data_IF_513230267148
#
_entry.id   IF_513230267148
#
_cell.length_a   1.000
_cell.length_b   1.000
_cell.length_c   1.000
_cell.angle_alpha   90.00
_cell.angle_beta   90.00
_cell.angle_gamma   90.00
#
_symmetry.space_group_name_H-M   'P 1'
#
loop_
_entity.id
_entity.type
_entity.pdbx_description
1 polymer ?
#
# COMPACT_ATOMS: atom_id res chain seq x y z
N UNK A 1 13.84 3.17 17.06
CA UNK A 1 13.55 2.86 18.16
C UNK A 1 12.53 2.20 18.29
N UNK A 2 11.12 2.89 19.11
CA UNK A 2 10.10 2.62 19.11
C UNK A 2 9.39 2.21 17.87
N UNK A 3 9.08 2.92 16.34
CA UNK A 3 8.84 2.30 15.04
C UNK A 3 8.95 0.49 15.35
N UNK A 4 10.54 0.64 15.78
CA UNK A 4 10.66 -1.08 15.37
C UNK A 4 10.00 -2.20 16.02
N UNK A 5 10.11 -1.72 17.27
CA UNK A 5 9.36 -2.64 18.21
C UNK A 5 7.62 -2.85 17.98
N UNK A 6 7.47 -1.81 17.83
CA UNK A 6 5.72 -1.69 17.53
C UNK A 6 5.48 -2.33 16.34
N UNK A 7 6.55 -2.17 15.53
CA UNK A 7 6.43 -3.52 14.26
C UNK A 7 6.60 -4.95 14.48
N UNK A 8 7.66 -5.37 15.17
CA UNK A 8 8.11 -6.74 15.44
C UNK A 8 6.94 -6.95 16.25
N UNK A 9 6.23 -6.20 17.38
CA UNK A 9 5.31 -6.91 18.06
C UNK A 9 3.91 -7.18 17.20
N UNK A 10 3.86 -5.65 15.98
CA UNK A 10 2.60 -6.14 15.21
C UNK A 10 2.93 -7.17 14.30
N UNK A 11 3.88 -7.82 14.01
CA UNK A 11 4.74 -8.79 13.14
C UNK A 11 4.52 -9.91 14.11
N UNK A 12 4.78 -10.17 15.22
CA UNK A 12 4.77 -11.09 16.60
C UNK A 12 3.03 -11.87 16.64
N UNK A 13 2.53 -10.32 16.87
CA UNK A 13 0.89 -10.77 16.75
C UNK A 13 -0.09 -11.14 16.02
N UNK A 14 0.40 -11.21 14.78
CA UNK A 14 -0.10 -11.58 13.36
C UNK A 14 0.76 -12.60 12.69
N UNK A 15 1.85 -12.85 12.62
CA UNK A 15 3.19 -13.84 12.18
C UNK A 15 3.17 -14.78 13.08
N UNK A 16 3.17 -15.04 14.25
CA UNK A 16 3.39 -16.18 15.26
C UNK A 16 2.68 -17.11 15.11
N UNK A 17 1.70 -17.12 14.12
CA UNK A 17 1.00 -18.10 13.90
C UNK A 17 0.45 -18.45 12.62
N UNK A 18 1.18 -18.19 11.64
CA UNK A 18 1.69 -18.46 10.63
C UNK A 18 2.92 -18.57 9.86
N UNK A 19 2.44 -19.37 8.67
CA UNK A 19 4.42 -20.14 8.04
C UNK A 19 5.33 -18.96 7.74
N UNK A 20 5.60 -18.04 8.05
CA UNK A 20 6.52 -16.77 7.67
C UNK A 20 7.75 -16.76 7.59
N UNK A 21 8.17 -17.80 7.95
CA UNK A 21 9.81 -17.74 8.22
C UNK A 21 10.26 -18.16 6.77
N UNK A 22 9.75 -18.79 6.00
CA UNK A 22 9.90 -18.98 4.61
C UNK A 22 9.85 -18.12 3.75
N UNK A 23 8.95 -16.52 4.04
CA UNK A 23 8.03 -15.89 3.26
C UNK A 23 9.47 -14.23 2.98
N UNK A 24 10.08 -14.00 4.11
CA UNK A 24 10.79 -13.13 3.85
C UNK A 24 11.50 -12.81 2.58
N UNK A 25 11.92 -13.40 1.82
CA UNK A 25 13.34 -12.82 0.40
C UNK A 25 11.59 -12.62 -0.57
N UNK A 26 10.44 -13.30 -0.90
CA UNK A 26 9.34 -12.74 -1.48
C UNK A 26 9.28 -11.22 -1.37
N UNK A 27 9.25 -10.80 0.33
CA UNK A 27 8.87 -9.81 0.41
C UNK A 27 9.76 -8.35 0.31
N UNK A 28 11.01 -8.97 0.11
CA UNK A 28 12.19 -8.17 0.12
C UNK A 28 11.89 -7.78 -1.78
N UNK A 29 12.36 -8.92 -2.28
CA UNK A 29 12.37 -8.70 -3.92
C UNK A 29 10.92 -7.80 -4.42
N UNK A 30 9.83 -8.44 -4.34
CA UNK A 30 8.95 -7.31 -4.03
C UNK A 30 9.06 -5.92 -3.95
N UNK A 31 9.48 -5.94 -2.85
CA UNK A 31 9.81 -4.34 -2.37
C UNK A 31 11.02 -3.66 -3.21
N UNK A 32 12.17 -4.20 -3.43
CA UNK A 32 13.41 -3.76 -4.02
C UNK A 32 12.97 -3.53 -5.83
N UNK A 33 11.78 -4.81 -6.17
CA UNK A 33 11.27 -4.19 -7.67
C UNK A 33 10.04 -3.10 -7.66
N UNK A 34 9.92 -2.91 -6.73
CA UNK A 34 8.71 -1.69 -6.22
C UNK A 34 9.67 -0.10 -6.26
N UNK A 35 11.04 -0.69 -6.08
CA UNK A 35 11.43 0.81 -5.90
C UNK A 35 12.67 1.51 -6.87
N UNK A 36 12.82 -0.18 -7.32
CA UNK A 36 13.92 0.56 -8.72
C UNK A 36 13.50 0.67 -10.17
N UNK A 37 11.94 -0.28 -10.12
CA UNK A 37 11.59 -0.60 -11.50
C UNK A 37 10.37 0.31 -11.31
N UNK A 38 9.55 -0.10 -10.36
CA UNK A 38 8.31 0.82 -9.34
C UNK A 38 7.02 0.67 -10.37
N UNK A 39 7.32 -1.18 -10.35
CA UNK A 39 6.09 -1.92 -10.63
C UNK A 39 5.73 -2.48 -9.54
N UNK A 40 4.85 -1.92 -9.03
CA UNK A 40 3.96 -2.59 -7.91
C UNK A 40 3.00 -3.88 -7.42
N UNK A 41 3.38 -4.58 -8.70
CA UNK A 41 2.33 -5.84 -9.37
C UNK A 41 2.80 -6.78 -7.88
N UNK A 42 4.21 -7.57 -7.82
CA UNK A 42 4.16 -8.28 -7.37
C UNK A 42 4.52 -7.73 -5.57
N UNK A 43 4.63 -6.67 -5.11
CA UNK A 43 4.12 -6.22 -3.97
C UNK A 43 2.80 -6.11 -3.57
N UNK A 44 2.05 -6.12 -4.02
CA UNK A 44 0.42 -6.34 -4.25
C UNK A 44 0.17 -7.33 -4.07
N UNK A 45 0.66 -8.46 -4.52
CA UNK A 45 0.67 -10.01 -4.82
C UNK A 45 0.88 -10.23 -3.26
N UNK A 46 2.47 -10.08 -2.51
CA UNK A 46 2.56 -9.96 -1.45
C UNK A 46 1.48 -10.14 0.05
N UNK A 47 0.64 -8.72 -0.06
CA UNK A 47 -0.88 -8.04 0.24
C UNK A 47 -1.39 -9.06 0.11
N UNK A 48 -1.72 -9.49 -1.33
CA UNK A 48 -3.28 -10.56 -1.38
C UNK A 48 -2.77 -11.68 -0.26
N UNK A 49 -1.15 -12.28 -0.71
CA UNK A 49 -1.12 -13.55 -0.24
C UNK A 49 -1.44 -13.26 1.25
N UNK A 50 -0.88 -12.22 2.05
CA UNK A 50 -1.00 -12.41 3.86
C UNK A 50 -2.38 -12.07 4.17
N UNK A 51 -3.12 -11.24 3.64
CA UNK A 51 -4.25 -11.07 3.34
C UNK A 51 -5.51 -12.31 3.05
N UNK A 52 -5.32 -13.24 2.47
CA UNK A 52 -5.60 -14.61 2.43
C UNK A 52 -5.61 -15.38 3.12
N UNK A 53 -4.12 -15.61 4.24
CA UNK A 53 -3.95 -16.11 4.41
C UNK A 53 -4.63 -16.29 6.43
N UNK A 54 -4.99 -14.80 6.59
CA UNK A 54 -5.35 -14.56 7.48
C UNK A 54 -6.85 -14.41 7.47
N UNK A 55 -7.76 -14.80 6.15
CA UNK A 55 -9.18 -15.00 5.93
C UNK A 55 -9.29 -16.00 6.36
N UNK A 56 -9.06 -16.93 7.47
CA UNK A 56 -8.93 -18.35 8.09
C UNK A 56 -11.01 -18.08 8.70
N UNK A 57 -11.89 -18.00 8.00
CA UNK A 57 -13.45 -18.12 8.58
C UNK A 57 -13.41 -17.70 10.19
N UNK A 58 -13.21 -16.72 10.54
CA UNK A 58 -13.54 -15.90 11.69
C UNK A 58 -13.63 -14.87 12.30
N UNK A 59 -12.72 -13.92 10.95
CA UNK A 59 -12.04 -11.79 11.41
C UNK A 59 -12.71 -11.52 10.31
N UNK A 60 -13.52 -12.16 8.75
CA UNK A 60 -14.15 -10.48 8.22
C UNK A 60 -14.94 -9.42 8.82
N UNK A 61 -14.88 -9.74 9.92
CA UNK A 61 -15.64 -8.46 11.03
C UNK A 61 -15.27 -7.18 11.13
N UNK A 62 -13.40 -7.20 11.26
CA UNK A 62 -12.73 -6.04 11.53
C UNK A 62 -11.86 -5.38 9.83
N UNK A 63 -11.50 -6.44 9.31
CA UNK A 63 -10.66 -5.57 8.01
C UNK A 63 -11.19 -4.31 7.42
N UNK A 64 -10.77 -3.37 7.34
CA UNK A 64 -10.85 -2.02 6.90
C UNK A 64 -9.78 -1.36 5.91
N UNK A 65 -10.04 -0.09 5.77
CA UNK A 65 -8.99 0.33 4.58
C UNK A 65 -7.77 0.53 5.50
N UNK A 66 -7.85 1.34 6.69
CA UNK A 66 -6.74 1.46 7.86
C UNK A 66 -6.04 0.15 8.14
N UNK A 67 -6.41 -0.74 8.42
CA UNK A 67 -6.25 -2.16 8.34
C UNK A 67 -4.97 -2.83 6.87
N UNK A 68 -5.99 -2.34 6.08
CA UNK A 68 -4.78 -2.45 4.70
C UNK A 68 -3.43 -1.63 4.75
N UNK A 69 -4.13 -0.22 5.13
CA UNK A 69 -2.80 0.87 5.02
C UNK A 69 -1.68 0.49 6.09
N UNK A 70 -2.25 0.19 7.53
CA UNK A 70 -0.97 -0.67 8.34
C UNK A 70 -0.37 -1.76 8.42
N UNK A 71 -0.94 -2.66 7.53
CA UNK A 71 -0.50 -3.34 6.74
C UNK A 71 1.13 -3.31 6.13
N UNK A 72 0.16 -2.17 4.57
CA UNK A 72 1.05 -2.15 3.97
C UNK A 72 2.28 -1.30 4.53
N UNK A 73 2.19 -0.23 5.50
CA UNK A 73 3.35 0.30 5.83
C UNK A 73 4.12 -0.14 7.20
N UNK A 74 3.67 -1.42 7.24
CA UNK A 74 4.23 -2.48 8.19
C UNK A 74 5.09 -3.17 7.12
N UNK A 75 4.95 -3.35 6.31
CA UNK A 75 6.16 -4.54 4.90
C UNK A 75 6.56 -3.36 4.42
N UNK A 76 6.56 -2.41 4.49
CA UNK A 76 7.44 -1.04 4.19
C UNK A 76 8.57 -0.63 4.83
N UNK A 77 7.90 -0.85 6.44
CA UNK A 77 8.87 0.06 6.89
C UNK A 77 10.58 -0.32 7.35
N UNK A 78 10.62 -1.61 7.17
CA UNK A 78 11.96 -2.26 7.39
C UNK A 78 12.86 -1.68 6.58
N UNK A 79 12.79 -0.98 5.16
CA UNK A 79 13.91 -0.84 4.13
C UNK A 79 13.72 0.60 4.14
N UNK A 80 14.94 0.58 4.96
CA UNK A 80 15.54 2.25 5.62
C UNK A 80 15.61 3.28 4.12
N UNK A 81 15.20 2.95 2.71
CA UNK A 81 15.70 4.04 1.80
C UNK A 81 14.68 5.05 1.49
N UNK A 82 13.79 5.26 2.23
CA UNK A 82 12.38 6.36 1.80
C UNK A 82 11.81 6.94 3.34
N UNK A 83 11.66 7.81 2.70
CA UNK A 83 10.50 8.23 4.49
C UNK A 83 9.26 7.86 3.95
N UNK A 84 8.43 7.17 4.88
CA UNK A 84 7.14 6.79 4.82
C UNK A 84 6.12 8.31 5.38
N UNK A 85 5.41 9.08 4.85
CA UNK A 85 4.55 9.76 5.30
C UNK A 85 3.01 9.13 5.28
N UNK A 86 1.92 9.34 5.89
CA UNK A 86 0.42 8.42 5.94
C UNK A 86 -0.49 9.71 6.31
N UNK A 87 -1.71 9.67 6.17
CA UNK A 87 -2.90 10.50 6.37
C UNK A 87 -2.93 11.07 7.96
N UNK A 88 -2.19 9.81 8.71
CA UNK A 88 -2.41 9.91 10.14
C UNK A 88 -1.52 10.66 11.00
N UNK A 89 -1.32 11.45 10.16
CA UNK A 89 -0.02 12.68 10.46
C UNK A 89 -0.57 14.10 10.10
N UNK A 90 -2.09 13.96 9.04
CA UNK A 90 -1.99 15.45 8.87
C UNK A 90 -3.84 15.59 8.08
N UNK A 91 -4.32 16.63 8.36
CA UNK A 91 -5.61 16.92 8.58
C UNK A 91 -6.30 16.63 7.00
N UNK A 92 -6.58 15.65 6.22
CA UNK A 92 -7.69 14.66 5.31
C UNK A 92 -6.83 15.43 3.80
N UNK A 93 -5.49 15.83 3.56
CA UNK A 93 -5.51 16.06 2.85
C UNK A 93 -3.69 15.16 2.11
N UNK A 94 -3.63 14.40 2.84
CA UNK A 94 -2.79 13.33 2.15
C UNK A 94 -2.85 12.35 1.48
N UNK A 95 -2.29 11.18 0.78
CA UNK A 95 -2.41 10.14 0.02
C UNK A 95 -2.42 8.95 1.65
N UNK A 96 -2.87 8.11 0.95
CA UNK A 96 -2.85 7.24 2.34
C UNK A 96 -1.92 6.30 2.49
N UNK A 97 -0.58 6.77 1.44
CA UNK A 97 0.78 5.89 1.76
C UNK A 97 1.39 7.21 0.86
N UNK A 98 2.77 7.77 1.12
CA UNK A 98 3.79 8.37 0.09
C UNK A 98 4.96 7.76 0.78
N UNK A 99 5.66 7.50 -0.40
CA UNK A 99 7.54 7.43 -0.29
C UNK A 99 7.98 8.31 -0.18
N UNK A 100 8.62 9.13 0.58
CA UNK A 100 9.89 10.01 -0.16
C UNK A 100 10.96 9.24 -0.13
N UNK A 101 11.56 9.57 -1.17
CA UNK A 101 13.12 9.02 -1.40
C UNK A 101 14.11 9.82 -0.66
N UNK A 102 15.15 9.11 0.14
CA UNK A 102 16.33 9.82 0.82
C UNK A 102 16.92 10.59 -0.62
N UNK A 103 17.31 11.84 -0.36
CA UNK A 103 17.80 13.06 -0.79
C UNK A 103 19.32 12.34 -1.41
N UNK A 104 19.87 11.66 -1.47
CA UNK A 104 21.10 10.79 -1.77
C UNK A 104 20.77 9.50 -1.85
N UNK A 105 19.72 8.82 -1.96
CA UNK A 105 19.16 7.19 -1.96
C UNK A 105 19.69 7.14 -3.60
N UNK A 106 19.97 5.84 -3.61
CA UNK A 106 19.73 4.73 -5.30
C UNK A 106 18.05 4.79 -5.79
N UNK A 107 17.27 5.50 -5.19
CA UNK A 107 15.89 5.59 -5.59
C UNK A 107 15.55 6.66 -6.52
N UNK A 108 15.27 6.70 -7.61
CA UNK A 108 14.84 7.68 -8.56
C UNK A 108 13.53 8.22 -8.97
N UNK A 109 12.43 8.11 -8.04
CA UNK A 109 11.01 8.32 -7.41
C UNK A 109 10.41 8.46 -6.59
N UNK A 110 9.74 9.14 -6.09
CA UNK A 110 8.88 9.36 -5.06
C UNK A 110 7.41 8.23 -5.03
N UNK A 111 6.81 7.89 -4.19
CA UNK A 111 5.48 6.82 -4.69
C UNK A 111 4.51 7.50 -3.90
N UNK A 112 3.41 7.49 -4.19
CA UNK A 112 1.83 7.94 -4.07
C UNK A 112 0.97 6.46 -3.75
N UNK A 113 0.41 5.95 -2.89
CA UNK A 113 -0.49 4.61 -2.98
C UNK A 113 -2.20 5.71 -2.22
N UNK A 114 -2.84 5.07 -3.23
CA UNK A 114 -4.14 5.22 -2.68
C UNK A 114 -4.95 3.82 -2.94
N UNK A 115 -4.88 3.07 -1.85
CA UNK A 115 -5.95 2.28 -1.17
C UNK A 115 -7.47 1.68 -1.05
N UNK A 116 -7.88 1.05 -1.60
CA UNK A 116 -9.17 0.38 -1.48
C UNK A 116 -9.71 -0.87 -0.35
N UNK A 117 -10.36 -1.25 -0.04
CA UNK A 117 -10.40 -2.55 0.85
C UNK A 117 -12.20 -2.68 0.08
N UNK A 118 -12.65 -3.62 -0.39
CA UNK A 118 -14.07 -4.17 -0.50
C UNK A 118 -14.23 -5.47 0.08
N UNK A 119 -15.35 -5.43 1.11
CA UNK A 119 -15.85 -6.53 1.42
C UNK A 119 -16.70 -7.39 0.50
N UNK A 120 -16.79 -8.34 0.49
CA UNK A 120 -17.86 -9.75 -0.28
C UNK A 120 -19.20 -8.60 -0.33
N UNK A 121 -19.68 -8.40 0.53
CA UNK A 121 -21.25 -7.93 0.83
C UNK A 121 -21.05 -6.69 0.30
N UNK A 122 -20.14 -5.97 -0.38
CA UNK A 122 -20.14 -4.58 -1.04
C UNK A 122 -19.80 -4.90 -2.60
N UNK A 123 -19.97 -6.02 -2.64
CA UNK A 123 -19.21 -6.01 -4.24
C UNK A 123 -19.85 -5.14 -4.88
N UNK A 124 -21.32 -5.12 -4.80
CA UNK A 124 -22.31 -3.88 -6.15
C UNK A 124 -21.44 -2.49 -6.04
N UNK A 125 -20.54 -2.39 -5.31
CA UNK A 125 -19.98 -1.04 -5.11
C UNK A 125 -18.74 -1.42 -6.03
N UNK A 126 -18.03 -2.41 -6.20
CA UNK A 126 -16.89 -1.97 -6.91
C UNK A 126 -16.06 -1.10 -7.39
N UNK A 127 -17.44 -1.13 -8.80
CA UNK A 127 -16.79 -0.17 -9.66
C UNK A 127 -16.57 1.54 -9.50
N UNK A 128 -17.89 1.51 -8.34
CA UNK A 128 -17.58 2.80 -7.99
C UNK A 128 -16.62 3.60 -7.21
N UNK A 129 -16.18 2.21 -6.40
CA UNK A 129 -14.88 2.31 -5.61
C UNK A 129 -13.78 2.54 -6.26
N UNK A 130 -13.56 1.85 -7.48
CA UNK A 130 -12.09 2.34 -8.08
C UNK A 130 -12.88 3.50 -8.78
N UNK A 131 -13.59 3.73 -9.59
CA UNK A 131 -13.62 5.35 -9.84
C UNK A 131 -13.16 6.12 -8.50
N UNK A 132 -13.64 6.36 -7.60
CA UNK A 132 -13.37 7.09 -6.34
C UNK A 132 -12.07 7.12 -5.88
N UNK A 133 -11.51 5.97 -6.23
CA UNK A 133 -9.81 5.61 -5.80
C UNK A 133 -9.17 6.55 -7.10
N UNK A 134 -9.42 6.27 -8.14
CA UNK A 134 -9.04 7.29 -9.23
C UNK A 134 -8.82 8.67 -9.29
N UNK A 135 -10.38 8.72 -8.92
CA UNK A 135 -10.53 10.18 -8.96
C UNK A 135 -9.63 10.90 -7.65
N UNK A 136 -9.42 10.62 -6.65
CA UNK A 136 -8.69 10.55 -5.17
C UNK A 136 -7.23 10.97 -5.75
N UNK A 137 -6.67 10.00 -6.29
CA UNK A 137 -5.32 9.73 -6.77
C UNK A 137 -5.16 10.84 -7.52
N UNK A 138 -6.08 11.13 -8.96
CA UNK A 138 -5.83 12.22 -9.56
C UNK A 138 -5.62 13.62 -9.02
N UNK A 139 -6.93 13.91 -7.74
CA UNK A 139 -6.46 14.92 -7.29
C UNK A 139 -4.95 15.24 -6.15
N UNK A 140 -4.62 14.21 -5.73
CA UNK A 140 -3.32 13.67 -5.47
C UNK A 140 -2.07 14.44 -6.40
N UNK A 141 -2.11 13.95 -7.72
CA UNK A 141 -1.18 13.76 -8.48
C UNK A 141 -0.84 15.44 -8.99
N UNK A 142 -1.93 15.86 -9.25
CA UNK A 142 -2.23 17.24 -9.81
C UNK A 142 -1.85 18.72 -8.72
N UNK A 143 -2.02 18.06 -7.11
CA UNK A 143 -1.61 18.97 -6.27
C UNK A 143 -0.30 19.63 -6.37
N UNK A 144 -0.06 20.81 -5.74
CA UNK A 144 0.86 21.66 -5.78
C UNK A 144 2.20 21.08 -5.35
N UNK A 145 1.96 19.71 -4.19
CA UNK A 145 3.19 19.05 -3.94
C UNK A 145 3.50 17.70 -4.49
N UNK A 146 2.57 17.60 -5.49
CA UNK A 146 2.51 16.06 -6.27
C UNK A 146 2.94 16.17 -7.72
N UNK A 147 2.48 17.19 -8.20
CA UNK A 147 2.71 17.80 -9.71
C UNK A 147 4.18 17.69 -10.06
N UNK A 148 5.02 17.16 -10.29
CA UNK A 148 6.51 17.06 -10.29
C UNK A 148 6.51 15.78 -11.16
N UNK A 149 7.64 15.80 -11.87
CA UNK A 149 7.60 14.02 -13.01
C UNK A 149 8.44 12.91 -12.38
N UNK A 150 8.83 13.13 -11.39
CA UNK A 150 9.70 11.84 -10.56
C UNK A 150 8.61 11.48 -9.20
N UNK A 151 7.24 11.82 -9.42
CA UNK A 151 6.35 11.30 -8.79
C UNK A 151 5.72 9.93 -9.63
N UNK A 152 5.57 9.21 -8.60
CA UNK A 152 4.77 7.83 -9.21
C UNK A 152 3.48 7.84 -8.85
N UNK A 153 2.19 7.33 -8.92
CA UNK A 153 0.91 7.13 -8.56
C UNK A 153 0.58 6.02 -8.49
N UNK A 154 -0.11 5.53 -7.48
CA UNK A 154 -0.97 4.11 -7.42
C UNK A 154 -2.10 3.88 -6.78
N UNK A 155 -3.34 3.48 -7.78
CA UNK A 155 -4.32 3.49 -6.50
C UNK A 155 -4.23 1.39 -6.78
N UNK A 156 -4.61 0.97 -5.73
CA UNK A 156 -5.10 -0.47 -5.65
C UNK A 156 -6.30 -0.61 -5.01
N UNK A 157 -7.31 -1.19 -5.35
CA UNK A 157 -8.52 -2.07 -5.01
C UNK A 157 -7.98 -3.50 -4.23
N UNK A 158 -8.74 -3.88 -3.41
CA UNK A 158 -8.65 -5.30 -2.94
C UNK A 158 -10.36 -5.97 -3.17
N UNK A 159 -10.44 -6.96 -3.34
CA UNK A 159 -11.64 -7.25 -3.03
C UNK A 159 -11.76 -8.73 -2.18
N UNK A 160 -12.32 -8.59 -1.16
CA UNK A 160 -12.23 -9.62 0.00
C UNK A 160 -10.88 -10.55 -0.09
N UNK A 161 -9.81 -9.55 0.34
CA UNK A 161 -8.80 -9.79 0.50
C UNK A 161 -7.92 -10.51 -1.05
N UNK A 162 -8.14 -10.43 -2.14
CA UNK A 162 -7.38 -10.43 -3.25
C UNK A 162 -7.51 -9.08 -4.29
N UNK A 163 -6.64 -8.97 -5.16
CA UNK A 163 -6.46 -7.86 -5.86
C UNK A 163 -7.33 -8.13 -7.02
N UNK A 164 -8.39 -7.05 -6.64
CA UNK A 164 -9.27 -6.50 -7.83
C UNK A 164 -8.57 -5.96 -9.46
N UNK A 165 -8.04 -4.69 -8.48
CA UNK A 165 -8.09 -3.78 -10.11
C UNK A 165 -6.69 -2.94 -9.39
N UNK A 166 -5.56 -2.37 -9.91
CA UNK A 166 -4.89 -1.56 -9.28
C UNK A 166 -4.30 -0.83 -10.98
N UNK A 167 -4.19 0.37 -11.27
CA UNK A 167 -3.22 0.76 -11.80
C UNK A 167 -2.14 1.79 -11.50
N UNK A 168 -1.60 2.25 -12.39
CA UNK A 168 -0.66 3.88 -12.22
C UNK A 168 -1.41 5.11 -12.91
N UNK A 169 -1.10 6.15 -11.83
CA UNK A 169 -1.72 7.39 -12.49
C UNK A 169 -0.87 7.75 -13.67
N UNK A 170 -1.74 8.00 -15.19
CA UNK A 170 -1.01 8.88 -15.70
C UNK A 170 -1.89 9.75 -16.23
N UNK A 171 -0.81 10.70 -15.95
CA UNK A 171 -1.41 12.18 -16.87
C UNK A 171 -2.93 12.35 -17.91
N UNK A 172 -3.68 12.51 -18.24
CA UNK A 172 -4.49 12.43 -19.52
C UNK A 172 -4.35 13.85 -19.52
N UNK A 173 -3.73 13.79 -20.62
CA UNK A 173 -3.45 14.99 -21.96
C UNK A 173 -4.74 15.10 -22.80
N UNK A 174 -5.65 16.62 -22.09
CA UNK A 174 -6.40 16.56 -23.00
C UNK A 174 -6.61 17.58 -23.61
#
# INVERSE_FOLDING_TARGET
MIKKLYFEYFMNIHLTKTRFSTTTKPIEQSVDTLLTDGNPEPFFKVVETILKEHHSNRDEIAYAEKHLQTLIIGLLCPYESYFIHSEYESARTYPDIFLERLANGPIEFDIVFELKYVKKKDEAQLESIVEEAKIQLDGYMKSKRFDRPDMRGFYVVYFSGEVYKWAEWTKVIA
#
